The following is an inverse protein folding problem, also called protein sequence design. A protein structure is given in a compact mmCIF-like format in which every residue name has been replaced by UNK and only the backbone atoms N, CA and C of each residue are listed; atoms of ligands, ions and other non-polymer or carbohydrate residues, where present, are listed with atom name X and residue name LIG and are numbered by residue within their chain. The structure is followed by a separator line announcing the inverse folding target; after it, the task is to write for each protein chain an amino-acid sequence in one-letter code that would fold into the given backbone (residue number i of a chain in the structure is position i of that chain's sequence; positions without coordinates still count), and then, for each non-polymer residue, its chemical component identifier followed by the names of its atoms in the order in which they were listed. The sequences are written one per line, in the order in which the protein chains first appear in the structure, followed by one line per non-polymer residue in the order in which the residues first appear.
data_IF_522442134639
#
_entry.id   IF_522442134639
#
_cell.length_a   1.000
_cell.length_b   1.000
_cell.length_c   1.000
_cell.angle_alpha   90.00
_cell.angle_beta   90.00
_cell.angle_gamma   90.00
#
_symmetry.space_group_name_H-M   'P 1'
#
loop_
_entity.id
_entity.type
_entity.pdbx_description
1 polymer ?
#
# COMPACT_ATOMS: atom_id res chain seq x y z
N UNK A 1 -13.09 -4.83 -30.67
CA UNK A 1 -13.17 -5.19 -29.18
C UNK A 1 -12.43 -4.66 -28.36
N UNK A 2 -12.27 -3.28 -28.13
CA UNK A 2 -11.49 -3.15 -27.29
C UNK A 2 -11.43 -2.31 -25.73
N UNK A 3 -13.12 -2.23 -25.21
CA UNK A 3 -13.30 -1.22 -24.38
C UNK A 3 -13.60 -2.16 -22.80
N UNK A 4 -13.73 -3.46 -23.33
CA UNK A 4 -13.61 -4.35 -22.15
C UNK A 4 -11.95 -4.06 -21.17
N UNK A 5 -11.13 -4.15 -21.66
CA UNK A 5 -9.81 -3.70 -20.74
C UNK A 5 -9.38 -2.43 -20.29
N UNK A 6 -9.70 -1.74 -20.73
CA UNK A 6 -9.92 -0.21 -20.22
C UNK A 6 -10.83 -0.12 -19.02
N UNK A 7 -11.72 -0.85 -18.85
CA UNK A 7 -12.83 -0.48 -17.83
C UNK A 7 -12.36 -1.15 -16.41
N UNK A 8 -11.92 -2.74 -17.16
CA UNK A 8 -10.96 -3.58 -16.24
C UNK A 8 -10.16 -3.50 -15.31
N UNK A 9 -9.28 -1.95 -16.28
CA UNK A 9 -8.09 -1.33 -15.73
C UNK A 9 -8.05 -0.16 -14.66
N UNK A 10 -8.98 0.57 -14.98
CA UNK A 10 -9.87 1.58 -14.00
C UNK A 10 -10.26 0.77 -12.96
N UNK A 11 -10.92 -0.48 -12.26
CA UNK A 11 -11.46 -0.93 -11.37
C UNK A 11 -10.11 -1.24 -10.45
N UNK A 12 -9.25 -1.89 -11.03
CA UNK A 12 -8.15 -2.38 -10.35
C UNK A 12 -7.53 -1.06 -9.75
N UNK A 13 -7.21 0.50 -10.60
CA UNK A 13 -6.35 1.22 -10.30
C UNK A 13 -7.15 2.07 -9.04
N UNK A 14 -8.78 2.27 -9.44
CA UNK A 14 -9.49 2.60 -8.19
C UNK A 14 -9.24 1.23 -6.45
N UNK A 15 -8.90 0.71 -6.53
CA UNK A 15 -8.88 -0.65 -5.43
C UNK A 15 -7.63 0.26 -4.53
N UNK A 16 -8.41 0.75 -3.32
CA UNK A 16 -7.66 1.23 -2.84
C UNK A 16 -6.40 -0.31 -2.08
N UNK A 17 -5.01 0.15 -1.91
CA UNK A 17 -4.17 -0.99 -1.68
C UNK A 17 -3.05 -0.33 -0.20
N UNK A 18 -2.71 -1.24 0.73
CA UNK A 18 -2.02 -0.74 1.60
C UNK A 18 -0.25 -0.90 1.24
N UNK A 19 0.38 0.37 1.23
CA UNK A 19 1.59 0.55 1.03
C UNK A 19 2.49 1.15 2.53
N UNK A 20 3.42 0.22 2.66
CA UNK A 20 4.39 0.71 3.60
C UNK A 20 5.33 2.24 3.01
N UNK A 21 5.31 3.15 2.96
CA UNK A 21 6.22 4.74 2.72
C UNK A 21 6.90 4.98 3.85
N UNK A 22 8.00 4.99 3.08
CA UNK A 22 9.42 5.76 3.36
C UNK A 22 10.63 6.24 2.93
N UNK A 23 10.29 7.76 3.36
CA UNK A 23 11.04 8.38 3.14
C UNK A 23 12.23 8.67 4.07
N UNK A 24 13.50 8.89 2.83
CA UNK A 24 14.79 8.81 3.17
C UNK A 24 14.96 9.80 4.56
N UNK A 25 14.17 10.87 4.80
CA UNK A 25 14.23 11.62 5.48
C UNK A 25 13.46 11.62 7.01
N UNK A 26 12.45 10.33 6.55
CA UNK A 26 12.13 9.57 7.51
C UNK A 26 12.37 8.85 9.15
N UNK A 27 13.90 8.73 9.52
CA UNK A 27 14.43 8.91 10.43
C UNK A 27 14.21 10.09 11.03
N UNK A 28 14.12 11.31 10.94
CA UNK A 28 13.94 12.18 11.63
C UNK A 28 12.72 12.55 12.17
N UNK A 29 12.11 13.25 13.19
CA UNK A 29 10.81 13.77 13.99
C UNK A 29 10.35 14.72 12.93
N UNK A 30 11.02 15.80 12.43
CA UNK A 30 10.58 16.69 11.10
C UNK A 30 10.33 16.22 10.16
N UNK A 31 10.99 15.18 9.51
CA UNK A 31 10.89 14.46 8.16
C UNK A 31 9.71 13.71 8.17
N UNK A 32 9.28 12.76 9.56
CA UNK A 32 8.14 11.91 9.69
C UNK A 32 6.95 13.10 9.55
N UNK A 33 6.88 13.91 10.49
CA UNK A 33 5.59 14.78 9.87
C UNK A 33 5.54 15.59 8.93
N UNK A 34 6.38 15.93 7.93
CA UNK A 34 6.56 16.40 6.43
C UNK A 34 5.73 15.35 5.58
N UNK A 35 5.94 14.45 5.94
CA UNK A 35 5.99 12.93 5.05
C UNK A 35 4.43 12.66 5.24
N UNK A 36 4.09 12.59 7.01
CA UNK A 36 2.49 12.49 7.41
C UNK A 36 1.40 13.76 6.39
N UNK A 37 2.13 14.62 6.17
CA UNK A 37 1.01 15.86 5.94
C UNK A 37 0.73 15.90 4.76
N UNK A 38 1.96 15.54 3.65
CA UNK A 38 2.39 15.19 2.37
C UNK A 38 1.07 13.70 2.08
N UNK A 39 1.58 13.04 2.68
CA UNK A 39 0.66 11.65 2.50
C UNK A 39 -0.68 11.95 2.72
N UNK A 40 -1.30 12.38 3.86
CA UNK A 40 -2.92 13.19 3.53
C UNK A 40 -3.21 14.45 2.67
N UNK A 41 -2.41 15.39 1.99
CA UNK A 41 -2.39 16.17 1.30
C UNK A 41 -2.64 15.40 -0.17
N UNK A 42 -1.97 14.40 -0.19
CA UNK A 42 -2.16 13.71 -1.39
C UNK A 42 -3.84 12.64 -1.41
N UNK A 43 -4.29 12.99 -0.52
CA UNK A 43 -5.43 11.92 -0.17
C UNK A 43 -5.08 10.27 0.46
N UNK A 44 -4.37 10.08 0.45
CA UNK A 44 -4.15 8.67 1.21
C UNK A 44 -4.27 8.53 2.64
N UNK A 45 -4.98 7.73 3.02
CA UNK A 45 -5.30 7.63 4.41
C UNK A 45 -3.97 6.99 5.16
N UNK A 46 -3.37 7.67 5.83
CA UNK A 46 -2.23 7.85 6.91
C UNK A 46 -2.61 6.47 8.24
N UNK A 47 -2.31 5.05 8.12
CA UNK A 47 -2.41 4.47 9.15
C UNK A 47 -1.10 4.65 10.51
N UNK A 48 -0.69 3.73 11.26
CA UNK A 48 0.42 3.21 11.42
C UNK A 48 2.18 3.99 11.50
N UNK A 49 2.58 4.63 12.27
CA UNK A 49 3.53 4.85 11.81
C UNK A 49 4.45 3.69 11.99
N UNK A 50 5.43 3.72 10.92
CA UNK A 50 6.43 2.29 11.04
C UNK A 50 7.77 2.99 11.40
N UNK A 51 9.22 2.67 11.47
CA UNK A 51 10.30 3.00 12.20
C UNK A 51 11.05 4.15 11.17
N UNK A 52 10.74 3.93 9.81
CA UNK A 52 11.06 4.98 9.07
C UNK A 52 10.10 5.97 8.16
N UNK A 53 9.02 5.38 8.26
CA UNK A 53 7.74 6.24 7.73
C UNK A 53 6.28 6.21 8.40
N UNK A 54 5.54 5.57 7.39
CA UNK A 54 4.27 5.14 7.35
C UNK A 54 3.56 4.50 6.71
N UNK A 55 2.58 3.24 7.26
CA UNK A 55 1.73 2.75 6.36
C UNK A 55 0.65 3.19 6.27
N UNK A 56 0.11 3.31 4.97
CA UNK A 56 -0.63 4.01 4.35
C UNK A 56 -2.00 3.60 3.12
N UNK A 57 -3.05 3.49 3.38
CA UNK A 57 -3.53 3.09 2.43
C UNK A 57 -4.05 4.05 1.32
N UNK A 58 -4.17 4.00 -0.01
CA UNK A 58 -4.25 4.64 -1.08
C UNK A 58 -4.15 4.13 -2.83
N UNK A 59 -4.88 4.55 -3.62
CA UNK A 59 -5.20 3.77 -5.11
C UNK A 59 -3.77 3.95 -5.67
N UNK A 60 -3.31 3.32 -6.77
CA UNK A 60 -2.19 3.02 -7.61
C UNK A 60 -1.94 4.64 -8.05
N UNK A 61 -3.20 5.28 -8.68
CA UNK A 61 -2.87 6.70 -9.24
C UNK A 61 -2.62 7.93 -8.23
N UNK A 62 -3.07 7.70 -7.10
CA UNK A 62 -2.73 8.64 -6.08
C UNK A 62 -0.71 8.16 -5.84
N UNK A 63 -1.01 6.96 -5.77
CA UNK A 63 0.68 6.25 -5.31
C UNK A 63 1.84 6.85 -6.45
N UNK A 64 1.14 6.86 -7.72
CA UNK A 64 1.80 7.06 -8.92
C UNK A 64 2.09 8.73 -8.95
N UNK A 65 1.05 9.48 -9.01
CA UNK A 65 1.39 10.81 -8.84
C UNK A 65 2.30 11.27 -7.47
N UNK A 66 2.32 10.97 -6.45
CA UNK A 66 2.61 10.93 -5.38
C UNK A 66 4.34 10.62 -5.75
N UNK A 67 4.70 9.57 -5.81
CA UNK A 67 5.93 9.17 -6.57
C UNK A 67 6.62 9.94 -7.74
N UNK A 68 5.88 10.66 -8.69
CA UNK A 68 6.22 11.51 -9.52
C UNK A 68 6.98 12.63 -8.80
N UNK A 69 5.88 13.55 -7.64
CA UNK A 69 6.66 14.92 -6.54
C UNK A 69 7.77 14.51 -5.69
N UNK A 70 7.76 13.19 -5.59
CA UNK A 70 8.44 13.05 -4.20
C UNK A 70 9.47 11.59 -4.40
N UNK A 71 10.41 12.25 -5.31
CA UNK A 71 11.25 11.25 -5.57
C UNK A 71 12.37 10.11 -4.25
N UNK A 72 12.17 11.38 -3.14
CA UNK A 72 12.86 11.15 -1.93
C UNK A 72 12.21 9.70 -1.09
N UNK A 73 10.71 9.00 -1.87
CA UNK A 73 10.01 8.36 -0.67
C UNK A 73 10.26 7.26 -2.06
N UNK A 74 9.88 6.04 -1.11
CA UNK A 74 9.71 4.73 -1.51
C UNK A 74 8.12 3.94 -0.77
N UNK A 75 7.76 3.09 -2.02
CA UNK A 75 6.48 2.84 -1.78
C UNK A 75 7.09 0.98 -1.92
N UNK A 76 6.29 0.32 -0.26
CA UNK A 76 6.27 -1.09 -0.58
C UNK A 76 4.78 -1.58 -0.26
N UNK A 77 4.40 -2.37 -1.47
CA UNK A 77 3.00 -2.68 -1.83
C UNK A 77 3.16 -3.87 -0.41
N UNK A 78 2.42 -4.00 0.41
CA UNK A 78 1.64 -5.28 1.16
C UNK A 78 1.05 -5.72 0.86
N UNK A 79 1.25 -7.14 0.44
CA UNK A 79 0.44 -7.99 0.44
C UNK A 79 -0.74 -8.59 1.43
N UNK A 80 -1.60 -7.76 1.86
CA UNK A 80 -2.17 -8.62 2.60
C UNK A 80 -2.70 -9.64 2.74
N UNK A 81 -2.53 -10.79 3.18
CA UNK A 81 -2.41 -12.44 2.43
C UNK A 81 -3.75 -12.51 3.46
N UNK A 82 -4.63 -12.57 2.81
CA UNK A 82 -6.04 -13.71 3.05
C UNK A 82 -5.55 -14.52 3.80
N UNK A 83 -5.28 -14.73 5.23
CA UNK A 83 -4.95 -16.10 5.72
C UNK A 83 -6.32 -16.85 5.27
N UNK A 84 -6.45 -17.37 4.03
CA UNK A 84 -7.26 -18.77 4.13
C UNK A 84 -6.95 -19.85 4.27
N UNK A 85 -7.38 -19.94 6.33
CA UNK A 85 -6.94 -21.42 6.73
C UNK A 85 -7.21 -22.37 6.00
N UNK A 86 -6.91 -23.34 5.43
CA UNK A 86 -6.75 -24.41 4.81
C UNK A 86 -6.50 -25.29 6.04
N UNK A 87 -7.36 -25.50 7.01
CA UNK A 87 -7.81 -27.15 7.80
C UNK A 87 -7.52 -28.12 7.12
N UNK A 88 -6.14 -28.54 6.81
CA UNK A 88 -6.35 -29.69 6.66
C UNK A 88 -5.70 -30.93 7.47
N UNK A 89 -6.77 -31.10 8.26
CA UNK A 89 -6.46 -32.15 9.36
C UNK A 89 -5.91 -33.57 7.98
N UNK A 90 -4.64 -34.13 8.08
CA UNK A 90 -4.70 -35.29 7.89
C UNK A 90 -5.12 -36.64 8.65
N UNK A 91 -6.58 -37.37 8.45
CA UNK A 91 -7.00 -38.47 9.39
C UNK A 91 -6.15 -39.64 9.12
N UNK A 92 -5.15 -39.75 9.10
CA UNK A 92 -4.25 -41.50 8.68
C UNK A 92 -5.28 -42.42 8.92
N UNK A 93 -6.12 -43.02 7.96
CA UNK A 93 -6.53 -44.32 8.47
C UNK A 93 -5.45 -45.59 8.29
N UNK A 94 -4.84 -46.25 9.46
CA UNK A 94 -4.18 -47.38 9.09
C UNK A 94 -4.79 -48.34 9.96
N UNK A 95 -5.48 -49.56 9.24
CA UNK A 95 -5.72 -50.96 9.19
C UNK A 95 -4.92 -51.75 10.72
#
# INVERSE_FOLDING_TARGET
MGRTLYENQKRVEQKKKVYDVISKHGAKADGKVKLRNQLIAAGAVVGMPIRKGYRVEMTGVQREQFGKDHSDVHFAEIQVQDDSSSDQTSSSAST
#
